data_IF_240374684748
#
_entry.id   IF_240374684748
#
_cell.length_a   1.000
_cell.length_b   1.000
_cell.length_c   1.000
_cell.angle_alpha   90.00
_cell.angle_beta   90.00
_cell.angle_gamma   90.00
#
_symmetry.space_group_name_H-M   'P 1'
#
loop_
_entity.id
_entity.type
_entity.pdbx_description
1 polymer ?
#
# COMPACT_ATOMS: atom_id res chain seq x y z
N UNK A 1 -0.40 -5.75 -17.68
CA UNK A 1 -0.55 -5.80 -15.68
C UNK A 1 1.17 -6.05 -15.92
N UNK A 2 1.51 -4.63 -14.96
CA UNK A 2 2.86 -4.24 -14.69
C UNK A 2 2.96 -5.44 -13.42
N UNK A 3 3.51 -6.62 -13.26
CA UNK A 3 3.65 -7.22 -12.09
C UNK A 3 4.97 -6.81 -11.29
N UNK A 4 4.81 -5.65 -10.45
CA UNK A 4 5.78 -5.31 -9.04
C UNK A 4 6.31 -6.03 -9.08
N UNK A 5 7.78 -6.00 -8.16
CA UNK A 5 8.52 -6.86 -7.22
C UNK A 5 7.77 -7.05 -6.19
N UNK A 6 8.44 -8.01 -4.89
CA UNK A 6 7.70 -8.14 -3.32
C UNK A 6 8.69 -6.61 -2.98
N UNK A 7 8.07 -6.18 -2.04
CA UNK A 7 8.79 -5.16 -0.82
C UNK A 7 8.50 -5.71 0.61
N UNK A 8 9.57 -6.32 1.42
CA UNK A 8 9.55 -6.50 2.51
C UNK A 8 10.22 -7.89 2.63
N UNK A 9 9.81 -8.79 3.57
CA UNK A 9 10.34 -9.77 4.34
C UNK A 9 9.64 -10.81 3.43
N UNK A 10 9.80 -12.33 4.50
CA UNK A 10 9.17 -13.37 4.11
C UNK A 10 8.15 -14.25 5.01
N UNK A 11 7.96 -13.11 6.22
CA UNK A 11 7.14 -13.08 7.53
C UNK A 11 5.68 -13.13 7.31
N UNK A 12 4.70 -13.36 8.10
CA UNK A 12 3.23 -12.96 7.77
C UNK A 12 2.02 -14.44 7.33
N UNK A 13 1.29 -14.06 6.99
CA UNK A 13 0.03 -14.48 6.11
C UNK A 13 -0.48 -14.09 5.15
N UNK A 14 -0.68 -14.82 3.88
CA UNK A 14 -0.78 -14.32 2.44
C UNK A 14 -2.47 -13.59 2.62
N UNK A 15 -2.75 -12.77 2.08
CA UNK A 15 -3.84 -11.77 1.83
C UNK A 15 -3.29 -11.54 0.38
N UNK A 16 -5.06 -11.16 -0.19
CA UNK A 16 -4.97 -10.42 -1.14
C UNK A 16 -6.09 -9.30 -1.60
N UNK A 17 -5.96 -8.03 -1.69
CA UNK A 17 -6.75 -6.99 -1.90
C UNK A 17 -6.36 -6.81 -3.76
N UNK A 18 -7.86 -6.70 -3.89
CA UNK A 18 -8.45 -6.76 -5.23
C UNK A 18 -9.76 -5.74 -5.58
N UNK A 19 -9.25 -5.08 -7.24
CA UNK A 19 -10.12 -4.28 -7.41
C UNK A 19 -11.47 -5.55 -7.97
N UNK A 20 -12.80 -5.59 -8.20
CA UNK A 20 -13.61 -5.93 -8.54
C UNK A 20 -14.02 -6.06 -10.12
N UNK A 21 -13.45 -5.07 -10.74
CA UNK A 21 -13.34 -4.95 -12.31
C UNK A 21 -12.05 -3.97 -12.65
N UNK A 22 -11.65 -4.32 -13.90
CA UNK A 22 -10.16 -4.09 -14.24
C UNK A 22 -10.01 -2.15 -14.28
N UNK A 23 -11.15 -1.72 -14.63
CA UNK A 23 -11.33 -0.40 -15.17
C UNK A 23 -11.79 0.43 -13.41
N UNK A 24 -12.18 0.03 -12.20
CA UNK A 24 -12.54 0.60 -10.75
C UNK A 24 -11.14 1.14 -10.11
N UNK A 25 -11.32 2.38 -10.18
CA UNK A 25 -10.20 3.16 -9.60
C UNK A 25 -10.07 3.07 -8.14
N UNK A 26 -8.90 3.06 -7.44
CA UNK A 26 -8.84 3.17 -6.18
C UNK A 26 -9.15 4.43 -5.54
N UNK A 27 -10.25 4.16 -4.65
CA UNK A 27 -10.88 5.50 -4.03
C UNK A 27 -10.37 5.64 -2.28
N UNK A 28 -10.23 5.04 -1.68
CA UNK A 28 -9.34 4.78 -0.45
C UNK A 28 -8.17 4.06 -0.08
N UNK A 29 -7.02 4.74 -0.04
CA UNK A 29 -6.43 3.81 0.97
C UNK A 29 -5.67 4.48 2.38
N UNK A 30 -5.82 3.31 3.05
CA UNK A 30 -5.46 3.94 4.62
C UNK A 30 -4.25 3.53 4.94
N UNK A 31 -3.00 3.27 5.70
CA UNK A 31 -1.98 3.13 5.81
C UNK A 31 -2.01 3.27 7.63
N UNK A 32 -1.82 1.84 8.14
CA UNK A 32 -1.62 2.28 9.64
C UNK A 32 -0.33 1.32 10.05
N UNK A 33 0.20 2.23 10.66
CA UNK A 33 1.76 2.67 11.39
C UNK A 33 1.90 2.29 12.57
N UNK A 34 2.91 1.41 12.89
CA UNK A 34 3.29 0.31 14.15
C UNK A 34 4.45 0.61 14.47
N UNK A 35 5.39 0.17 15.78
CA UNK A 35 6.57 0.03 16.19
C UNK A 35 7.04 -1.37 16.02
N UNK A 36 8.13 -1.98 15.20
CA UNK A 36 9.29 -2.82 15.20
C UNK A 36 10.54 -2.65 16.13
N UNK A 37 10.71 -3.70 17.38
CA UNK A 37 12.27 -3.05 17.65
C UNK A 37 12.58 -1.42 17.59
N UNK A 38 11.72 -0.61 17.73
CA UNK A 38 12.34 0.73 17.84
C UNK A 38 12.23 1.60 16.84
N UNK A 39 11.49 1.02 15.60
CA UNK A 39 11.81 1.99 14.63
C UNK A 39 10.44 1.29 13.70
N UNK A 40 9.58 2.55 13.01
CA UNK A 40 8.14 2.79 12.80
C UNK A 40 8.16 1.73 11.48
N UNK A 41 7.38 1.29 11.30
CA UNK A 41 6.85 0.57 10.43
C UNK A 41 5.44 0.72 9.75
N UNK A 42 5.15 0.23 8.88
CA UNK A 42 3.82 0.06 8.01
C UNK A 42 3.62 -1.08 8.89
N UNK A 43 1.93 -0.99 9.74
CA UNK A 43 1.53 -2.10 10.49
C UNK A 43 0.50 -2.65 9.91
N UNK A 44 -0.19 -2.21 8.60
CA UNK A 44 -1.34 -2.46 7.73
C UNK A 44 -1.93 -1.13 6.96
N UNK A 45 -2.49 -2.01 6.03
CA UNK A 45 -2.96 -1.02 4.71
C UNK A 45 -4.94 -1.47 4.54
N UNK A 46 -5.28 -0.51 4.04
CA UNK A 46 -6.70 -0.93 4.13
C UNK A 46 -6.98 -0.60 2.64
N UNK A 47 -7.57 -0.39 1.47
CA UNK A 47 -7.89 -0.60 0.15
C UNK A 47 -9.23 -0.49 -0.11
N UNK A 48 -9.76 0.32 -0.43
CA UNK A 48 -11.67 0.19 -1.43
C UNK A 48 -10.94 0.53 -2.49
N UNK A 49 -12.21 0.14 -3.76
CA UNK A 49 -11.85 0.35 -5.13
C UNK A 49 -13.56 1.14 -4.77
N UNK A 50 -13.96 1.62 -6.61
CA UNK A 50 -14.88 2.37 -6.47
C UNK A 50 -16.05 1.33 -6.60
N UNK A 51 -16.66 1.08 -5.94
CA UNK A 51 -17.94 -0.06 -5.72
C UNK A 51 -18.07 -1.26 -5.28
N UNK A 52 -16.57 -1.48 -4.19
CA UNK A 52 -15.88 -2.57 -4.03
C UNK A 52 -16.11 -2.15 -2.35
N UNK A 53 -15.72 -3.44 -1.71
CA UNK A 53 -15.75 -3.39 -0.45
C UNK A 53 -14.34 -3.31 -0.16
N UNK A 54 -14.29 -2.76 1.32
CA UNK A 54 -13.00 -2.62 2.56
C UNK A 54 -12.48 -3.24 2.13
N UNK A 55 -11.21 -3.88 2.12
CA UNK A 55 -10.52 -5.01 2.18
C UNK A 55 -8.72 -4.64 3.18
N UNK A 56 -8.82 -5.27 4.17
CA UNK A 56 -7.97 -4.76 5.51
C UNK A 56 -6.97 -5.79 5.71
N UNK A 57 -5.79 -5.14 5.79
CA UNK A 57 -4.40 -6.38 5.98
C UNK A 57 -3.87 -5.66 7.21
N UNK A 58 -3.30 -6.61 7.99
CA UNK A 58 -2.53 -6.04 9.41
C UNK A 58 -3.04 -5.52 10.41
N UNK A 59 -2.66 -5.10 11.17
CA UNK A 59 -3.27 -4.22 12.07
C UNK A 59 -2.15 -3.15 12.82
N UNK A 60 -2.82 -2.09 13.33
CA UNK A 60 -2.17 -1.16 14.29
C UNK A 60 -2.66 -1.18 15.80
N UNK A 61 -1.60 -1.18 16.74
CA UNK A 61 -1.99 -1.23 18.06
C UNK A 61 -1.53 -0.06 18.40
N UNK A 62 -1.46 0.96 17.54
CA UNK A 62 -1.64 2.56 18.48
C UNK A 62 -2.40 3.32 17.55
N UNK A 63 -3.86 2.91 16.86
CA UNK A 63 -4.01 3.34 16.68
C UNK A 63 -4.17 4.76 15.37
N UNK A 64 -2.48 5.18 14.78
CA UNK A 64 -2.13 5.71 14.52
C UNK A 64 -2.33 5.02 12.62
N UNK A 65 -2.89 6.09 11.97
CA UNK A 65 -3.43 6.17 10.52
C UNK A 65 -3.04 7.58 9.47
N UNK A 66 -2.49 7.11 8.56
CA UNK A 66 -2.37 8.09 7.45
C UNK A 66 -4.04 7.25 6.13
N UNK A 67 -4.79 8.54 5.99
CA UNK A 67 -5.74 7.96 4.95
C UNK A 67 -5.26 8.82 3.67
N UNK A 68 -5.71 8.30 2.31
CA UNK A 68 -5.93 9.03 0.88
C UNK A 68 -7.16 8.72 0.30
N UNK A 69 -8.28 9.53 0.23
CA UNK A 69 -9.29 9.42 -0.86
C UNK A 69 -9.04 9.95 -2.23
N UNK A 70 -9.16 9.18 -3.36
CA UNK A 70 -9.40 9.69 -5.00
C UNK A 70 -10.04 9.94 -5.25
N UNK A 71 -10.09 11.48 -5.98
CA UNK A 71 -11.33 11.89 -6.89
C UNK A 71 -11.74 10.63 -8.01
N UNK A 72 -12.87 10.87 -8.54
CA UNK A 72 -13.38 9.26 -9.43
C UNK A 72 -12.07 9.11 -10.88
N UNK A 73 -11.52 10.60 -11.55
CA UNK A 73 -10.53 11.16 -12.27
C UNK A 73 -9.19 10.50 -11.69
N UNK A 74 -8.61 10.73 -10.63
CA UNK A 74 -7.77 10.88 -9.99
C UNK A 74 -6.80 9.74 -10.04
N UNK A 75 -5.75 9.47 -10.20
CA UNK A 75 -4.84 8.28 -10.37
C UNK A 75 -3.13 8.49 -9.99
N UNK A 76 -2.62 7.50 -9.56
CA UNK A 76 -1.64 7.43 -8.83
C UNK A 76 -0.24 7.85 -9.83
N UNK A 77 0.74 8.73 -9.49
CA UNK A 77 1.35 9.11 -10.59
C UNK A 77 3.11 8.90 -9.76
N UNK A 78 2.49 8.61 -8.56
CA UNK A 78 4.70 8.18 -7.91
C UNK A 78 3.78 7.27 -6.92
N UNK A 79 4.27 6.11 -6.63
CA UNK A 79 4.39 4.98 -5.53
C UNK A 79 5.88 4.95 -5.39
N UNK A 80 6.34 5.06 -4.05
CA UNK A 80 7.60 4.38 -3.33
C UNK A 80 7.29 3.62 -2.14
N UNK A 81 8.19 2.53 -1.94
CA UNK A 81 7.99 1.56 -1.21
C UNK A 81 9.45 1.33 -0.10
N UNK A 82 9.52 1.75 1.41
CA UNK A 82 10.98 1.51 1.46
C UNK A 82 10.37 0.03 2.39
N UNK A 83 11.61 -0.53 2.21
CA UNK A 83 11.57 -1.71 2.68
C UNK A 83 12.77 -2.70 3.29
N UNK A 84 13.14 -3.47 4.32
CA UNK A 84 13.70 -4.28 4.63
C UNK A 84 13.15 -5.58 5.05
N UNK A 85 13.42 -6.02 6.40
CA UNK A 85 12.47 -6.94 6.56
C UNK A 85 11.36 -7.06 7.01
N UNK A 86 10.83 -5.65 6.85
CA UNK A 86 9.49 -5.83 6.62
C UNK A 86 9.08 -4.31 5.66
N UNK A 87 8.04 -4.11 5.66
CA UNK A 87 7.53 -2.78 4.95
C UNK A 87 7.79 -1.54 5.87
N UNK A 88 8.61 -1.04 5.74
CA UNK A 88 8.77 0.09 6.93
C UNK A 88 8.03 1.46 6.13
N UNK A 89 7.59 1.77 4.79
CA UNK A 89 7.34 3.03 4.65
C UNK A 89 6.35 2.86 2.98
N UNK A 90 5.47 3.54 2.85
CA UNK A 90 4.68 3.51 1.74
C UNK A 90 4.35 5.02 1.41
N UNK A 91 5.03 5.78 0.39
CA UNK A 91 4.43 7.07 0.04
C UNK A 91 3.96 6.68 -1.90
N UNK A 92 2.93 7.77 -1.61
CA UNK A 92 1.87 8.14 -2.99
C UNK A 92 1.50 9.70 -3.28
N UNK A 93 1.90 9.61 -4.61
CA UNK A 93 1.71 11.21 -5.14
C UNK A 93 0.86 10.70 -6.39
N UNK A 94 -0.21 11.63 -6.27
CA UNK A 94 -1.50 11.24 -7.41
C UNK A 94 -1.23 12.22 -7.94
N UNK A 95 -1.80 12.15 -9.66
CA UNK A 95 -2.27 12.74 -10.64
C UNK A 95 -2.47 14.70 -10.49
N UNK A 96 -3.67 14.81 -9.44
CA UNK A 96 -3.76 16.07 -8.47
C UNK A 96 -2.44 16.15 -7.74
N UNK A 97 -1.81 15.92 -7.32
CA UNK A 97 -0.70 16.58 -6.83
C UNK A 97 -0.74 16.17 -4.87
N UNK A 98 -1.61 15.25 -4.82
CA UNK A 98 -1.96 14.72 -3.19
C UNK A 98 -0.72 13.96 -3.05
N UNK A 99 -0.33 13.77 -1.75
CA UNK A 99 0.91 12.73 -1.09
C UNK A 99 0.04 12.13 0.00
N UNK A 100 0.73 10.98 0.02
CA UNK A 100 0.02 10.04 0.93
C UNK A 100 1.45 9.94 1.59
N UNK A 101 2.26 9.68 2.99
CA UNK A 101 2.74 9.32 3.69
C UNK A 101 3.14 8.43 4.74
N UNK A 102 3.18 7.09 4.98
CA UNK A 102 3.06 6.20 5.94
C UNK A 102 4.24 5.40 6.47
N UNK A 103 4.47 5.06 7.27
CA UNK A 103 5.80 4.44 7.79
C UNK A 103 6.96 5.34 8.54
N UNK A 104 8.02 4.68 8.91
CA UNK A 104 9.10 5.44 9.08
C UNK A 104 10.58 5.34 7.67
N UNK A 105 11.53 6.10 8.17
CA UNK A 105 12.35 6.44 7.33
C UNK A 105 13.25 4.90 7.55
N UNK A 106 12.91 3.85 7.39
CA UNK A 106 13.51 2.46 7.51
C UNK A 106 13.63 2.01 6.24
N UNK A 107 14.63 1.01 5.89
CA UNK A 107 14.50 0.12 4.78
C UNK A 107 15.25 0.78 3.32
N UNK A 108 15.24 0.61 2.62
CA UNK A 108 15.81 0.42 0.82
C UNK A 108 14.46 1.61 0.37
N UNK A 109 13.93 2.65 0.00
CA UNK A 109 13.27 3.28 -0.72
C UNK A 109 13.81 2.72 -1.82
N UNK A 110 12.48 2.30 -3.12
CA UNK A 110 12.45 1.72 -4.09
C UNK A 110 11.11 2.50 -4.90
N UNK A 111 11.15 2.77 -6.04
CA UNK A 111 9.59 3.45 -6.97
C UNK A 111 9.01 2.11 -7.36
N UNK A 112 8.37 2.30 -7.72
CA UNK A 112 7.27 1.09 -8.02
C UNK A 112 6.58 1.44 -9.03
N UNK A 113 6.67 1.11 -10.28
CA UNK A 113 5.72 0.92 -11.71
C UNK A 113 4.64 0.94 -11.95
N UNK A 114 4.04 2.28 -11.57
CA UNK A 114 2.62 2.22 -11.66
C UNK A 114 1.91 2.74 -12.60
N UNK A 115 2.37 1.86 -14.17
CA UNK A 115 1.48 2.37 -15.72
C UNK A 115 0.99 3.37 -15.75
N UNK A 116 -0.12 3.25 -15.47
CA UNK A 116 -1.52 4.05 -15.97
C UNK A 116 -1.83 4.84 -14.72
N UNK A 117 -1.40 4.76 -13.18
CA UNK A 117 -1.56 4.31 -12.07
C UNK A 117 -2.53 4.12 -11.05
N UNK A 118 -3.75 3.28 -12.53
CA UNK A 118 -4.69 2.20 -12.01
C UNK A 118 -4.36 0.69 -10.88
N UNK A 119 -4.35 1.23 -9.79
CA UNK A 119 -4.10 0.04 -8.95
C UNK A 119 -5.29 -1.08 -8.90
N UNK A 120 -4.57 -2.67 -9.54
CA UNK A 120 -5.56 -3.36 -9.61
C UNK A 120 -5.71 -4.92 -8.71
N UNK A 121 -4.09 -4.79 -8.14
CA UNK A 121 -4.45 -5.28 -7.09
C UNK A 121 -3.13 -5.22 -6.49
N UNK A 122 -3.46 -5.59 -4.73
CA UNK A 122 -2.48 -6.01 -3.95
C UNK A 122 -2.19 -7.31 -3.35
N UNK A 123 -0.93 -8.06 -3.67
CA UNK A 123 -0.87 -9.14 -2.65
C UNK A 123 0.17 -8.80 -1.51
N UNK A 124 -0.23 -9.36 -0.43
CA UNK A 124 0.13 -9.06 1.17
C UNK A 124 0.46 -10.30 1.46
N UNK A 125 1.25 -10.06 2.81
CA UNK A 125 1.98 -10.54 3.76
C UNK A 125 1.90 -9.72 4.68
N UNK A 126 0.76 -10.67 5.99
CA UNK A 126 0.78 -9.46 7.12
C UNK A 126 0.78 -10.64 8.01
N UNK A 127 1.12 -10.32 9.42
CA UNK A 127 0.56 -10.99 11.04
C UNK A 127 0.22 -9.52 11.89
N UNK A 128 1.17 -8.79 12.79
CA UNK A 128 0.80 -8.05 13.68
C UNK A 128 1.42 -6.80 13.08
N UNK A 129 2.31 -6.90 11.89
CA UNK A 129 2.91 -5.81 11.11
C UNK A 129 2.61 -6.56 9.56
N UNK A 130 2.68 -5.44 8.73
CA UNK A 130 3.23 -5.45 7.28
C UNK A 130 4.15 -6.15 6.69
N UNK A 131 4.58 -7.53 6.72
CA UNK A 131 5.64 -8.51 6.41
C UNK A 131 6.28 -7.98 5.06
N UNK A 132 5.15 -8.02 4.04
CA UNK A 132 5.41 -7.43 2.53
C UNK A 132 4.34 -7.57 2.01
N UNK A 133 4.45 -6.60 0.47
CA UNK A 133 3.56 -6.09 -0.28
C UNK A 133 4.08 -6.22 -1.61
N UNK A 134 3.47 -6.58 -2.80
CA UNK A 134 3.29 -6.56 -3.99
C UNK A 134 1.90 -5.17 -4.95
N UNK A 135 2.28 -4.73 -5.02
CA UNK A 135 1.04 -3.54 -6.18
C UNK A 135 1.25 -4.02 -7.58
N UNK A 136 -0.24 -4.67 -8.12
CA UNK A 136 0.03 -4.89 -9.45
C UNK A 136 -1.02 -3.62 -10.07
N UNK A 137 -0.13 -3.05 -11.65
CA UNK A 137 -0.73 -1.57 -11.95
C UNK A 137 -1.23 -2.09 -13.29
N UNK A 138 -2.21 -1.27 -14.13
CA UNK A 138 -3.03 -1.49 -15.12
C UNK A 138 -1.81 -0.90 -16.38
N UNK A 139 -1.27 -1.13 -16.74
CA UNK A 139 0.05 -1.11 -18.17
C UNK A 139 -0.78 0.06 -19.32
#
# INVERSE_FOLDING_TARGET
MVLSRWFGGNGGHAGKAQAEFPNNTLKIIEIATGWQDGSQVVAGIKLKWVGGEIQRFGTSLDNHYVARFFDDDETIETMVVGSGDMVDSIYIKSSKGQELQGGGDGGTKRQVDVGKGILLRADIYSGDNLDAIRFDFMD
#
